data_IF_202579319672
#
_entry.id   IF_202579319672
#
_cell.length_a   1.000
_cell.length_b   1.000
_cell.length_c   1.000
_cell.angle_alpha   90.00
_cell.angle_beta   90.00
_cell.angle_gamma   90.00
#
_symmetry.space_group_name_H-M   'P 1'
#
loop_
_entity.id
_entity.type
_entity.pdbx_description
1 polymer ?
#
# COMPACT_ATOMS: atom_id res chain seq x y z
N UNK A 1 -0.07 -0.63 -51.17
CA UNK A 1 -0.62 0.15 -50.15
C UNK A 1 0.26 1.36 -49.26
N UNK A 2 1.59 1.48 -48.95
CA UNK A 2 2.18 2.36 -48.02
C UNK A 2 2.16 3.61 -49.54
N UNK A 3 3.49 3.26 -50.53
CA UNK A 3 2.67 4.09 -52.27
C UNK A 3 1.78 4.40 -52.37
N UNK A 4 0.62 4.05 -52.62
CA UNK A 4 -0.51 4.21 -52.58
C UNK A 4 -1.16 4.96 -51.54
N UNK A 5 -1.14 5.15 -50.43
CA UNK A 5 -1.19 6.36 -48.72
C UNK A 5 -0.66 7.47 -49.03
N UNK A 6 0.86 7.49 -49.71
CA UNK A 6 1.99 8.49 -49.50
C UNK A 6 1.42 9.53 -51.32
N UNK A 7 0.75 9.01 -51.90
CA UNK A 7 0.40 9.48 -53.28
C UNK A 7 -0.39 10.22 -52.95
N UNK A 8 -1.50 10.30 -51.76
CA UNK A 8 -2.49 11.25 -51.29
C UNK A 8 -1.78 12.56 -51.31
N UNK A 9 -2.87 13.56 -51.06
CA UNK A 9 -2.50 14.83 -50.99
C UNK A 9 -2.37 15.33 -49.92
N UNK A 10 -1.81 14.86 -48.95
CA UNK A 10 -1.74 14.96 -46.93
C UNK A 10 -0.44 15.36 -47.04
N UNK A 11 -0.57 16.13 -46.42
CA UNK A 11 1.08 16.48 -45.57
C UNK A 11 1.66 15.36 -44.58
N UNK A 12 1.12 14.28 -43.83
CA UNK A 12 1.79 13.34 -43.67
C UNK A 12 1.66 12.39 -44.60
N UNK A 13 3.54 11.78 -44.70
CA UNK A 13 4.36 10.82 -45.55
C UNK A 13 4.43 9.61 -44.04
N UNK A 14 3.75 8.38 -44.85
CA UNK A 14 3.86 7.16 -43.77
C UNK A 14 5.25 6.54 -44.34
N UNK A 15 5.83 6.12 -43.70
CA UNK A 15 7.37 5.14 -43.49
C UNK A 15 7.09 3.74 -43.22
N UNK A 16 7.44 3.15 -44.41
CA UNK A 16 7.60 1.70 -43.72
C UNK A 16 9.11 0.86 -43.76
N UNK A 17 9.33 0.17 -42.29
CA UNK A 17 10.19 0.21 -41.93
C UNK A 17 10.23 -1.37 -41.82
N UNK A 18 10.41 -2.11 -42.66
CA UNK A 18 10.93 -3.59 -42.55
C UNK A 18 12.09 -4.41 -42.56
N UNK A 19 12.49 -5.04 -41.38
CA UNK A 19 14.14 -5.72 -41.73
C UNK A 19 13.51 -7.88 -40.99
N UNK A 20 13.67 -8.63 -41.83
CA UNK A 20 13.83 -10.09 -41.39
C UNK A 20 14.85 -9.58 -40.09
N UNK A 21 15.79 -9.31 -39.52
CA UNK A 21 16.94 -9.51 -38.74
C UNK A 21 17.35 -8.23 -37.68
N UNK A 22 16.14 -6.98 -38.41
CA UNK A 22 16.30 -6.44 -37.05
C UNK A 22 15.12 -5.31 -36.98
N UNK A 23 14.85 -4.49 -36.12
CA UNK A 23 13.59 -3.47 -35.45
C UNK A 23 13.77 -2.51 -35.01
N UNK A 24 13.68 -1.46 -35.10
CA UNK A 24 13.98 0.14 -33.92
C UNK A 24 12.67 0.39 -33.28
N UNK A 25 12.51 0.14 -32.47
CA UNK A 25 11.38 0.56 -31.24
C UNK A 25 12.35 1.47 -30.10
N UNK A 26 11.55 2.79 -30.05
CA UNK A 26 11.49 3.57 -29.61
C UNK A 26 13.29 4.08 -29.44
N UNK A 27 13.20 3.52 -28.47
CA UNK A 27 14.92 3.72 -28.00
C UNK A 27 16.14 2.09 -27.89
N UNK A 28 15.20 1.59 -28.37
CA UNK A 28 16.09 0.13 -28.49
C UNK A 28 16.30 -0.19 -30.11
N UNK A 29 17.01 -0.88 -30.24
CA UNK A 29 17.13 -1.97 -31.94
C UNK A 29 17.14 -3.67 -31.11
N UNK A 30 16.31 -4.59 -31.51
CA UNK A 30 15.59 -5.51 -31.42
C UNK A 30 16.66 -6.64 -32.43
N UNK A 31 16.80 -7.18 -32.41
CA UNK A 31 17.86 -7.84 -33.46
C UNK A 31 18.03 -9.33 -33.09
N UNK A 32 18.11 -10.21 -34.48
CA UNK A 32 18.01 -11.66 -34.33
C UNK A 32 19.16 -12.06 -33.65
N UNK A 33 19.59 -13.09 -32.96
CA UNK A 33 20.71 -14.04 -32.46
C UNK A 33 20.50 -15.06 -32.15
N UNK A 34 20.73 -16.04 -33.49
CA UNK A 34 20.83 -17.69 -33.47
C UNK A 34 19.28 -18.36 -33.22
N UNK A 35 19.04 -18.18 -32.09
CA UNK A 35 18.17 -18.84 -31.59
C UNK A 35 17.17 -18.02 -30.37
N UNK A 36 17.71 -16.77 -30.15
CA UNK A 36 17.47 -15.37 -28.77
C UNK A 36 17.42 -14.78 -29.66
N UNK A 37 17.09 -13.67 -28.85
CA UNK A 37 16.45 -12.01 -29.61
C UNK A 37 17.52 -11.57 -28.64
N UNK A 38 18.35 -10.53 -29.10
CA UNK A 38 19.42 -9.28 -29.06
C UNK A 38 18.30 -8.46 -28.99
N UNK A 39 18.72 -6.99 -27.86
CA UNK A 39 18.58 -6.04 -28.04
C UNK A 39 20.04 -5.15 -27.87
N UNK A 40 19.87 -3.97 -27.89
CA UNK A 40 20.79 -2.85 -28.15
C UNK A 40 19.96 -1.33 -27.77
N UNK A 41 20.94 -0.53 -27.21
CA UNK A 41 20.34 1.08 -27.68
C UNK A 41 20.76 1.49 -28.94
N UNK A 42 19.22 2.21 -29.15
CA UNK A 42 19.17 2.84 -30.89
C UNK A 42 18.83 3.93 -30.63
N UNK A 43 19.83 5.14 -31.28
CA UNK A 43 19.57 6.69 -31.58
C UNK A 43 19.52 6.79 -32.54
N UNK A 44 18.40 7.58 -33.38
CA UNK A 44 17.78 7.94 -34.50
C UNK A 44 18.99 8.68 -34.51
N UNK A 45 19.13 8.53 -36.22
CA UNK A 45 19.98 9.78 -37.20
C UNK A 45 19.79 11.03 -36.48
N UNK A 46 18.30 11.30 -36.49
CA UNK A 46 17.99 12.90 -36.58
C UNK A 46 18.56 13.28 -35.19
N UNK A 47 18.60 12.36 -33.96
CA UNK A 47 19.05 12.97 -32.58
C UNK A 47 20.45 13.48 -32.57
N UNK A 48 20.03 14.30 -32.10
CA UNK A 48 21.49 15.81 -31.90
C UNK A 48 22.22 16.00 -30.46
N UNK A 49 21.76 14.85 -29.95
CA UNK A 49 22.42 14.59 -28.56
C UNK A 49 22.56 15.45 -27.86
N UNK A 50 21.48 16.36 -27.81
CA UNK A 50 21.09 17.16 -26.46
C UNK A 50 21.50 17.21 -25.22
N UNK A 51 22.47 16.50 -24.71
CA UNK A 51 23.01 16.16 -23.53
C UNK A 51 23.36 17.63 -22.76
N UNK A 52 22.72 18.23 -21.72
CA UNK A 52 22.43 19.18 -20.91
C UNK A 52 24.37 19.76 -20.90
N UNK A 53 25.12 20.88 -20.65
CA UNK A 53 26.24 21.40 -20.66
C UNK A 53 26.55 21.81 -19.24
N UNK A 54 27.55 21.10 -18.74
CA UNK A 54 27.91 21.28 -17.26
C UNK A 54 27.97 22.51 -16.78
N UNK A 55 28.27 23.91 -17.82
CA UNK A 55 28.27 25.24 -17.15
C UNK A 55 26.69 25.61 -17.59
N UNK A 56 25.99 24.76 -17.78
CA UNK A 56 24.27 25.54 -17.76
C UNK A 56 23.46 25.58 -16.17
N UNK A 57 22.75 27.18 -16.54
CA UNK A 57 22.30 27.26 -15.18
C UNK A 57 21.54 26.64 -14.91
N UNK A 58 21.15 25.32 -14.48
CA UNK A 58 20.45 24.23 -14.21
C UNK A 58 21.11 24.26 -12.77
N UNK A 59 19.83 22.96 -12.18
CA UNK A 59 20.37 22.84 -10.55
C UNK A 59 21.22 21.91 -10.56
N UNK A 60 22.08 21.87 -9.82
CA UNK A 60 23.49 21.21 -9.43
C UNK A 60 23.12 19.27 -9.57
N UNK A 61 22.02 18.71 -8.42
CA UNK A 61 21.50 17.92 -8.77
C UNK A 61 21.48 17.62 -9.96
N UNK A 62 20.52 17.96 -11.13
CA UNK A 62 19.78 17.79 -12.11
C UNK A 62 21.02 17.22 -12.90
N UNK A 63 22.49 18.10 -13.08
CA UNK A 63 23.78 17.75 -13.91
C UNK A 63 24.17 16.62 -13.28
N UNK A 64 24.47 16.23 -12.38
CA UNK A 64 24.77 14.92 -11.89
C UNK A 64 24.01 13.97 -11.29
N UNK A 65 23.08 14.07 -11.90
CA UNK A 65 22.09 12.69 -11.95
C UNK A 65 22.00 12.48 -13.56
N UNK A 66 21.94 12.83 -14.75
CA UNK A 66 22.04 12.60 -15.81
C UNK A 66 22.83 11.87 -16.41
N UNK A 67 24.30 12.13 -16.38
CA UNK A 67 25.35 10.82 -16.70
C UNK A 67 24.66 9.39 -16.02
N UNK A 68 24.40 9.37 -14.78
CA UNK A 68 23.93 8.43 -13.93
C UNK A 68 22.77 7.97 -14.77
N UNK A 69 21.70 8.78 -15.14
CA UNK A 69 20.61 7.94 -15.58
C UNK A 69 21.03 7.86 -17.17
N UNK A 70 21.85 8.08 -17.82
CA UNK A 70 22.32 8.05 -18.98
C UNK A 70 23.26 6.51 -19.33
N UNK A 71 23.83 6.40 -18.33
CA UNK A 71 24.39 5.26 -18.45
C UNK A 71 23.72 4.31 -17.81
N UNK A 72 22.64 3.98 -16.52
CA UNK A 72 22.00 2.89 -16.67
C UNK A 72 20.97 2.67 -17.78
N UNK A 73 20.48 3.71 -18.62
CA UNK A 73 20.21 3.15 -19.93
C UNK A 73 21.11 2.72 -21.10
N UNK A 74 22.12 3.07 -20.89
CA UNK A 74 23.14 1.67 -21.99
C UNK A 74 23.16 0.48 -21.08
N UNK A 75 22.74 0.31 -19.90
CA UNK A 75 23.34 -0.90 -19.36
C UNK A 75 21.90 -1.54 -19.49
N UNK A 76 20.83 -0.80 -19.37
CA UNK A 76 19.53 -1.72 -19.28
C UNK A 76 19.06 -2.08 -20.71
N UNK A 77 19.45 -1.48 -21.51
CA UNK A 77 19.05 -1.26 -23.24
C UNK A 77 20.54 -2.20 -24.15
N UNK A 78 21.03 -2.86 -23.42
CA UNK A 78 22.10 -3.63 -24.14
C UNK A 78 21.86 -5.44 -23.58
N UNK A 79 21.76 -6.46 -24.45
CA UNK A 79 21.84 -7.71 -24.33
C UNK A 79 23.54 -7.80 -24.06
N UNK A 80 24.39 -7.41 -24.97
CA UNK A 80 25.56 -8.08 -25.54
C UNK A 80 27.00 -7.33 -24.66
N UNK A 81 27.55 -7.72 -23.72
CA UNK A 81 28.25 -6.66 -22.63
C UNK A 81 29.45 -6.13 -23.93
N UNK A 82 30.02 -7.10 -25.10
CA UNK A 82 30.91 -6.17 -26.17
C UNK A 82 30.02 -4.53 -26.49
N UNK A 83 28.90 -4.95 -26.73
CA UNK A 83 28.32 -3.75 -27.25
C UNK A 83 28.20 -2.60 -25.93
N UNK A 84 27.82 -3.18 -24.94
CA UNK A 84 27.52 -2.11 -23.82
C UNK A 84 28.50 -1.13 -23.70
N UNK A 85 30.15 -1.83 -23.54
CA UNK A 85 31.27 -1.17 -23.39
C UNK A 85 31.31 -0.36 -24.55
N UNK A 86 31.32 -0.49 -25.80
CA UNK A 86 31.61 0.50 -27.35
C UNK A 86 30.41 1.74 -26.42
N UNK A 87 29.45 1.50 -26.30
CA UNK A 87 27.93 2.28 -26.53
C UNK A 87 28.31 3.26 -24.87
N UNK A 88 28.60 2.48 -23.80
CA UNK A 88 29.21 3.62 -22.52
C UNK A 88 30.72 4.45 -22.92
N UNK A 89 31.55 3.59 -23.65
CA UNK A 89 32.51 5.17 -24.13
C UNK A 89 32.63 6.17 -25.06
N UNK A 90 31.21 5.79 -26.11
CA UNK A 90 30.69 6.91 -26.66
C UNK A 90 29.67 7.88 -26.18
N UNK A 91 29.06 7.42 -24.78
CA UNK A 91 28.34 7.98 -23.98
C UNK A 91 29.08 8.94 -23.21
N UNK A 92 30.27 8.43 -22.83
CA UNK A 92 31.03 9.27 -22.05
C UNK A 92 31.81 10.57 -23.25
N UNK A 93 32.37 10.22 -24.34
CA UNK A 93 33.07 11.03 -25.34
C UNK A 93 31.60 12.42 -25.29
N UNK A 94 30.16 11.70 -25.40
CA UNK A 94 29.43 12.68 -25.89
C UNK A 94 28.79 13.86 -24.26
N UNK A 95 29.63 13.48 -23.41
CA UNK A 95 29.61 14.41 -21.91
C UNK A 95 30.59 15.05 -21.95
N UNK A 96 31.60 14.44 -22.18
CA UNK A 96 33.19 15.30 -21.82
C UNK A 96 33.06 16.20 -22.59
N UNK A 97 32.42 16.27 -24.33
CA UNK A 97 32.28 17.35 -25.08
C UNK A 97 30.97 18.59 -24.63
N UNK A 98 30.19 18.39 -23.69
CA UNK A 98 29.50 19.30 -23.26
C UNK A 98 30.24 19.90 -21.77
N UNK A 99 31.44 19.43 -21.70
CA UNK A 99 32.09 20.12 -20.62
C UNK A 99 32.19 19.15 -19.48
N UNK A 100 31.65 17.74 -19.27
CA UNK A 100 31.77 17.06 -17.84
C UNK A 100 33.09 16.90 -17.96
N UNK A 101 33.57 16.46 -16.67
CA UNK A 101 35.03 16.13 -16.49
C UNK A 101 35.14 14.36 -16.27
N UNK A 102 36.12 14.09 -16.71
CA UNK A 102 35.98 12.52 -17.00
C UNK A 102 36.30 12.15 -15.76
N UNK A 103 36.54 12.74 -14.44
CA UNK A 103 36.38 12.25 -12.82
C UNK A 103 35.19 11.88 -13.03
N UNK A 104 34.33 13.05 -12.54
CA UNK A 104 33.02 12.61 -12.92
C UNK A 104 32.34 11.40 -13.16
N UNK A 105 32.35 11.31 -14.53
CA UNK A 105 32.21 10.35 -15.62
C UNK A 105 32.00 9.16 -15.23
N UNK A 106 33.45 8.74 -14.61
CA UNK A 106 33.98 7.61 -14.34
C UNK A 106 32.81 7.40 -12.72
N UNK A 107 33.06 8.20 -11.29
CA UNK A 107 32.13 8.16 -10.35
C UNK A 107 30.58 7.39 -10.69
N UNK A 108 30.25 8.78 -11.98
CA UNK A 108 28.82 8.09 -12.44
C UNK A 108 28.72 6.68 -13.18
N UNK A 109 29.73 6.66 -13.66
CA UNK A 109 29.80 5.06 -14.45
C UNK A 109 30.02 3.91 -13.27
N UNK A 110 30.64 3.75 -12.35
CA UNK A 110 30.47 3.14 -11.48
C UNK A 110 29.40 3.03 -10.64
N UNK A 111 28.81 3.98 -10.55
CA UNK A 111 27.56 4.59 -9.54
C UNK A 111 26.27 3.71 -10.29
N UNK A 112 26.69 3.89 -11.43
CA UNK A 112 25.41 3.63 -12.65
C UNK A 112 25.81 1.76 -12.63
N UNK A 113 26.79 1.35 -12.66
CA UNK A 113 27.14 0.08 -13.00
C UNK A 113 26.58 -0.86 -11.87
N UNK A 114 27.02 -0.55 -10.19
CA UNK A 114 26.76 -1.00 -9.30
C UNK A 114 25.38 -1.26 -9.07
N UNK A 115 24.71 0.28 -9.13
CA UNK A 115 22.70 0.00 -9.19
C UNK A 115 22.42 -0.78 -10.26
N UNK A 116 22.93 -1.11 -11.51
CA UNK A 116 22.79 -2.00 -12.32
C UNK A 116 23.01 -3.54 -12.15
N UNK A 117 24.66 -3.94 -11.39
CA UNK A 117 24.54 -5.54 -10.73
C UNK A 117 23.96 -5.20 -9.48
N UNK A 118 23.19 -4.46 -9.23
CA UNK A 118 22.86 -5.00 -7.78
C UNK A 118 23.68 -4.97 -6.65
N UNK A 119 24.69 -4.49 -6.95
CA UNK A 119 25.50 -4.49 -5.73
C UNK A 119 25.91 -3.15 -5.45
N UNK A 120 25.26 -3.87 -3.58
CA UNK A 120 25.00 -2.55 -2.94
C UNK A 120 26.33 -2.05 -2.27
N UNK A 121 26.97 -1.19 -2.63
CA UNK A 121 27.61 0.08 -2.19
C UNK A 121 27.10 0.63 -1.36
N UNK A 122 26.84 0.40 0.10
CA UNK A 122 26.41 0.94 1.35
C UNK A 122 26.90 2.62 1.59
N UNK A 123 25.64 3.08 0.98
CA UNK A 123 25.37 4.57 2.25
C UNK A 123 24.03 4.63 1.47
N UNK A 124 23.01 3.71 1.97
CA UNK A 124 21.58 3.86 2.48
C UNK A 124 21.26 5.24 3.56
N UNK A 125 21.19 6.65 3.41
CA UNK A 125 21.36 7.77 3.72
C UNK A 125 20.89 8.41 2.49
N UNK A 126 19.61 8.94 2.93
CA UNK A 126 18.85 9.93 1.99
C UNK A 126 18.08 9.54 1.02
N UNK A 127 16.98 8.56 1.25
CA UNK A 127 15.89 8.10 0.50
C UNK A 127 14.84 9.18 1.37
N UNK A 128 14.52 10.06 0.67
CA UNK A 128 13.22 10.96 1.18
C UNK A 128 12.15 10.06 2.01
N UNK A 129 12.42 9.56 3.29
CA UNK A 129 11.05 8.79 3.81
C UNK A 129 10.22 9.46 4.24
N UNK A 130 8.72 8.69 4.12
CA UNK A 130 7.80 9.29 4.22
C UNK A 130 7.45 8.57 5.90
N UNK A 131 6.91 9.25 6.81
CA UNK A 131 7.06 8.74 7.98
C UNK A 131 5.33 9.10 8.24
N UNK A 132 4.55 7.93 8.65
CA UNK A 132 3.25 8.42 8.99
C UNK A 132 2.59 8.11 10.13
N UNK A 133 2.74 8.93 11.04
CA UNK A 133 1.93 8.22 12.28
C UNK A 133 0.26 8.23 12.10
N UNK A 134 -0.45 7.35 12.41
CA UNK A 134 -1.83 7.07 12.21
C UNK A 134 -2.28 6.99 14.08
N UNK A 135 -2.78 8.07 14.34
CA UNK A 135 -3.48 8.10 15.71
C UNK A 135 -4.75 8.34 15.08
N UNK A 136 -5.70 8.18 16.21
CA UNK A 136 -7.29 8.49 16.18
C UNK A 136 -7.61 9.44 17.16
N UNK A 137 -8.84 10.58 16.83
CA UNK A 137 -8.79 11.38 17.56
C UNK A 137 -10.04 12.03 17.49
N UNK A 138 -10.60 12.17 18.36
CA UNK A 138 -12.49 12.53 18.11
C UNK A 138 -12.88 13.89 18.16
N UNK A 139 -11.63 14.63 18.12
CA UNK A 139 -12.16 16.40 17.72
C UNK A 139 -11.69 16.84 16.56
N UNK A 140 -11.66 15.91 15.33
CA UNK A 140 -11.37 16.58 13.71
C UNK A 140 -11.85 17.38 13.77
N UNK A 141 -12.83 18.37 14.10
CA UNK A 141 -13.46 19.48 13.50
C UNK A 141 -12.70 20.72 13.89
N UNK A 142 -11.71 21.22 12.49
CA UNK A 142 -11.39 22.33 12.47
C UNK A 142 -10.28 22.60 10.84
N UNK A 143 -9.86 21.95 10.35
CA UNK A 143 -9.02 21.95 9.06
C UNK A 143 -9.27 21.29 8.11
N UNK A 144 -8.60 21.72 6.58
CA UNK A 144 -9.32 21.39 5.58
C UNK A 144 -8.68 21.24 4.56
N UNK A 145 -7.99 20.09 4.97
CA UNK A 145 -6.99 19.23 3.58
C UNK A 145 -7.41 17.47 4.37
N UNK A 146 -8.55 17.06 3.42
CA UNK A 146 -8.48 15.90 3.20
C UNK A 146 -8.14 14.97 2.33
N UNK A 147 -7.18 14.05 2.41
CA UNK A 147 -6.17 13.13 1.67
C UNK A 147 -6.89 12.06 0.78
N UNK A 148 -7.90 11.52 1.70
CA UNK A 148 -9.11 11.12 0.80
C UNK A 148 -10.49 11.15 1.46
N UNK A 149 -11.82 11.62 0.33
CA UNK A 149 -13.05 11.42 0.72
C UNK A 149 -13.05 10.13 1.75
N UNK A 150 -14.10 10.22 2.46
CA UNK A 150 -14.81 8.92 3.15
C UNK A 150 -14.95 7.74 2.69
N UNK A 151 -13.87 6.96 3.26
CA UNK A 151 -14.16 5.42 2.92
C UNK A 151 -15.02 4.58 3.56
N UNK A 152 -15.87 4.18 2.32
CA UNK A 152 -16.87 3.01 3.38
C UNK A 152 -16.16 1.84 3.76
N UNK A 153 -16.13 1.20 4.87
CA UNK A 153 -15.85 -0.29 5.11
C UNK A 153 -16.66 -1.21 4.62
N UNK A 154 -17.68 -0.49 5.64
CA UNK A 154 -19.67 -1.54 5.02
C UNK A 154 -20.79 -0.68 5.12
N UNK A 155 -21.55 -1.10 4.87
CA UNK A 155 -23.45 0.07 4.51
C UNK A 155 -23.17 0.39 5.95
N UNK A 156 -22.36 0.20 7.20
CA UNK A 156 -22.69 1.30 8.59
C UNK A 156 -21.84 1.65 9.18
N UNK A 157 -20.68 1.37 8.31
CA UNK A 157 -19.31 1.74 8.96
C UNK A 157 -18.63 2.67 7.99
N UNK A 158 -17.60 3.29 8.40
CA UNK A 158 -17.18 4.39 7.59
C UNK A 158 -15.69 4.97 8.56
N UNK A 159 -14.42 5.26 7.78
CA UNK A 159 -13.20 5.47 7.84
C UNK A 159 -12.85 6.68 6.67
N UNK A 160 -12.53 7.56 7.75
CA UNK A 160 -11.86 8.77 7.34
C UNK A 160 -10.74 9.34 7.50
N UNK A 161 -9.79 9.73 7.09
CA UNK A 161 -8.30 9.85 7.20
C UNK A 161 -7.98 11.89 7.16
N UNK A 162 -7.70 12.49 8.19
CA UNK A 162 -7.31 13.83 8.05
C UNK A 162 -6.16 14.42 8.32
N UNK A 163 -5.01 15.45 8.10
CA UNK A 163 -3.96 15.41 8.37
C UNK A 163 -4.34 17.00 9.25
N UNK A 164 -4.14 16.96 10.41
CA UNK A 164 -4.05 18.54 11.05
C UNK A 164 -3.02 19.41 10.79
N UNK A 165 -2.24 19.13 10.75
CA UNK A 165 -1.18 19.53 10.99
C UNK A 165 0.26 19.49 9.73
N UNK A 166 0.40 20.40 9.02
CA UNK A 166 1.24 20.28 7.87
C UNK A 166 2.42 19.77 7.96
N UNK A 167 2.63 18.76 7.23
CA UNK A 167 4.12 17.65 7.25
C UNK A 167 5.47 18.67 7.39
N UNK A 168 5.75 17.57 8.24
CA UNK A 168 7.19 18.28 9.04
C UNK A 168 8.34 17.52 7.65
N UNK A 169 8.94 18.31 7.05
CA UNK A 169 10.12 17.84 6.17
C UNK A 169 11.57 18.13 6.58
N UNK A 170 12.41 17.44 6.43
CA UNK A 170 13.69 17.63 6.66
C UNK A 170 14.38 17.33 5.59
N UNK A 171 15.88 16.87 6.26
CA UNK A 171 16.84 16.31 4.78
C UNK A 171 16.90 15.15 4.17
N UNK A 172 16.01 14.53 5.59
CA UNK A 172 16.18 12.68 5.51
C UNK A 172 14.75 12.14 5.34
N UNK A 173 13.82 12.79 5.61
CA UNK A 173 12.61 12.69 5.57
C UNK A 173 11.38 13.92 5.62
N UNK A 174 10.27 13.04 5.52
CA UNK A 174 8.94 13.76 5.54
C UNK A 174 8.09 13.01 6.45
N UNK A 175 7.39 13.79 7.56
CA UNK A 175 7.03 13.22 8.69
C UNK A 175 5.70 13.79 8.49
N UNK A 176 4.33 12.82 8.44
CA UNK A 176 3.02 13.43 8.02
C UNK A 176 2.23 12.80 9.23
N UNK A 177 1.35 13.70 10.59
CA UNK A 177 0.82 13.15 11.09
C UNK A 177 -0.38 13.06 11.00
N UNK A 178 -1.07 11.50 10.73
CA UNK A 178 -2.69 11.61 10.42
C UNK A 178 -3.55 11.36 11.38
N UNK A 179 -4.86 11.38 11.48
CA UNK A 179 -6.11 10.94 12.29
C UNK A 179 -7.19 10.15 11.37
N UNK A 180 -7.05 9.00 11.96
CA UNK A 180 -8.14 8.24 11.42
C UNK A 180 -9.27 7.82 12.52
N UNK A 181 -10.71 8.37 11.71
CA UNK A 181 -11.85 8.48 12.61
C UNK A 181 -12.59 7.63 11.85
N UNK A 182 -13.09 6.91 12.72
CA UNK A 182 -14.23 5.40 12.62
C UNK A 182 -15.62 6.17 12.48
N UNK A 183 -16.56 6.51 11.85
CA UNK A 183 -17.90 6.21 12.00
C UNK A 183 -18.69 5.28 12.01
N UNK A 184 -19.86 5.18 13.01
CA UNK A 184 -20.64 3.60 12.37
C UNK A 184 -22.07 4.48 13.06
N UNK A 185 -22.48 4.58 11.93
CA UNK A 185 -24.43 5.14 12.27
C UNK A 185 -24.56 6.51 12.11
N UNK A 186 -23.19 7.18 11.16
CA UNK A 186 -23.21 8.87 11.34
C UNK A 186 -22.44 9.29 13.28
N UNK A 187 -22.45 8.46 13.81
CA UNK A 187 -21.50 8.64 15.32
C UNK A 187 -20.25 8.00 15.21
N UNK A 188 -19.43 9.17 15.47
CA UNK A 188 -17.60 9.04 15.88
C UNK A 188 -17.64 7.94 17.03
N UNK A 189 -17.14 6.98 16.72
CA UNK A 189 -16.66 6.29 17.53
C UNK A 189 -16.29 6.89 19.24
N UNK A 190 -15.73 6.76 20.24
CA UNK A 190 -15.53 7.23 22.00
C UNK A 190 -14.37 6.42 22.52
N UNK A 191 -13.39 6.33 22.21
CA UNK A 191 -12.39 5.35 23.24
C UNK A 191 -12.55 5.36 24.82
N UNK A 192 -12.77 4.05 25.41
CA UNK A 192 -12.53 4.19 26.67
C UNK A 192 -12.18 4.96 27.72
N UNK A 193 -11.08 5.28 27.49
CA UNK A 193 -9.75 5.50 28.04
C UNK A 193 -9.19 7.20 27.27
N UNK A 194 -10.30 7.82 26.72
CA UNK A 194 -9.58 9.40 25.66
C UNK A 194 -8.42 8.79 25.20
N UNK A 195 -8.52 9.74 24.22
CA UNK A 195 -7.74 10.13 23.07
C UNK A 195 -5.77 10.24 23.18
N UNK A 196 -5.00 8.80 23.10
CA UNK A 196 -4.00 9.23 23.37
C UNK A 196 -2.73 9.79 22.28
N UNK A 197 -1.96 11.14 22.17
CA UNK A 197 -1.23 11.09 21.90
C UNK A 197 0.12 9.98 20.70
N UNK A 198 -0.08 9.96 19.80
CA UNK A 198 0.96 9.09 19.37
C UNK A 198 2.21 9.55 18.08
N UNK A 199 3.52 9.08 18.62
CA UNK A 199 4.46 9.87 17.59
C UNK A 199 5.13 8.35 17.12
N UNK A 200 5.48 7.96 15.62
CA UNK A 200 5.97 6.90 15.64
C UNK A 200 7.47 6.68 16.45
N UNK A 201 7.97 6.14 16.67
CA UNK A 201 9.47 6.26 17.63
C UNK A 201 10.63 6.11 16.64
N UNK A 202 11.43 6.88 16.74
CA UNK A 202 12.56 7.40 15.47
C UNK A 202 13.47 5.90 15.30
N UNK A 203 14.04 5.87 13.82
CA UNK A 203 14.13 4.38 13.32
C UNK A 203 13.04 3.40 12.79
N UNK A 204 11.86 3.50 13.59
CA UNK A 204 10.66 2.32 13.58
C UNK A 204 10.56 2.17 12.43
N UNK A 205 10.10 1.11 11.94
CA UNK A 205 10.06 0.60 10.44
C UNK A 205 11.31 -0.01 9.32
N UNK A 206 11.43 0.23 8.34
CA UNK A 206 12.18 -0.59 7.62
C UNK A 206 13.10 1.03 7.56
N UNK A 207 14.68 1.22 6.82
CA UNK A 207 15.18 1.66 6.31
C UNK A 207 15.10 2.10 5.00
N UNK A 208 15.24 0.73 4.47
CA UNK A 208 14.83 0.56 2.91
C UNK A 208 13.78 0.95 2.27
N UNK A 209 12.71 1.22 2.71
CA UNK A 209 11.00 1.03 2.26
C UNK A 209 11.06 3.10 2.13
N UNK A 210 10.40 3.30 1.41
CA UNK A 210 10.07 4.90 0.74
C UNK A 210 9.25 5.01 1.98
N UNK A 211 8.14 4.40 2.72
CA UNK A 211 6.78 5.02 3.61
C UNK A 211 7.07 4.10 4.54
N UNK A 212 7.05 4.32 5.59
CA UNK A 212 6.50 3.62 6.99
C UNK A 212 5.50 4.52 7.99
N UNK A 213 4.64 3.86 8.06
CA UNK A 213 3.01 4.54 8.65
C UNK A 213 3.19 3.21 10.17
N UNK A 214 2.96 4.06 10.75
CA UNK A 214 2.86 3.74 11.91
C UNK A 214 1.14 3.55 12.43
N UNK A 215 0.87 2.03 13.10
CA UNK A 215 -0.74 2.49 13.71
C UNK A 215 -0.69 2.28 15.34
N UNK A 216 -1.41 2.92 15.97
CA UNK A 216 -1.16 3.52 17.23
C UNK A 216 -2.33 2.01 17.81
N UNK A 217 -2.21 1.71 19.04
CA UNK A 217 -2.74 1.28 19.80
C UNK A 217 -4.66 1.51 19.75
N UNK A 218 -4.88 3.36 19.93
CA UNK A 218 -5.54 3.33 19.74
C UNK A 218 -6.54 3.52 18.18
N UNK A 219 -5.70 3.29 17.07
CA UNK A 219 -5.88 3.13 15.91
C UNK A 219 -7.33 1.37 15.78
N UNK A 220 -6.46 0.42 16.57
CA UNK A 220 -6.72 -0.37 16.72
C UNK A 220 -8.20 -0.65 17.82
N UNK A 221 -8.02 -0.29 18.39
CA UNK A 221 -9.13 0.10 19.42
C UNK A 221 -10.55 0.12 19.21
N UNK A 222 -9.79 1.83 18.07
CA UNK A 222 -11.13 2.39 17.95
C UNK A 222 -12.17 1.57 16.51
N UNK A 223 -11.14 1.11 15.54
CA UNK A 223 -11.29 -0.14 14.65
C UNK A 223 -12.33 -1.67 14.95
N UNK A 224 -11.87 -2.16 16.23
CA UNK A 224 -12.30 -3.17 17.11
C UNK A 224 -14.15 -2.76 17.68
N UNK A 225 -14.25 -1.42 18.47
CA UNK A 225 -15.21 -1.02 18.58
C UNK A 225 -15.91 -0.75 17.64
N UNK A 226 -15.44 -0.23 16.41
CA UNK A 226 -16.41 0.26 14.87
C UNK A 226 -17.37 -1.07 14.94
N UNK A 227 -16.18 -2.13 14.70
CA UNK A 227 -17.20 -3.60 14.28
C UNK A 227 -17.83 -4.16 15.41
N UNK A 228 -17.41 -4.27 16.22
CA UNK A 228 -18.61 -3.93 17.46
C UNK A 228 -20.00 -3.37 17.63
N UNK A 229 -19.85 -1.77 17.41
CA UNK A 229 -20.67 -1.10 17.07
C UNK A 229 -21.98 -1.03 15.64
N UNK A 230 -21.18 -1.57 14.67
CA UNK A 230 -22.02 -1.70 13.54
C UNK A 230 -22.44 -3.29 13.55
N UNK A 231 -22.20 -4.15 14.39
CA UNK A 231 -22.58 -5.36 14.52
C UNK A 231 -22.02 -6.22 13.52
N UNK A 232 -20.81 -6.07 13.21
CA UNK A 232 -19.61 -6.99 12.53
C UNK A 232 -19.53 -7.78 12.99
N UNK A 233 -19.47 -8.07 14.21
CA UNK A 233 -18.88 -9.32 15.71
C UNK A 233 -20.19 -10.15 15.27
N UNK A 234 -21.75 -10.03 15.01
CA UNK A 234 -22.83 -10.45 15.16
C UNK A 234 -22.86 -11.84 14.32
N UNK A 235 -23.43 -12.68 15.06
CA UNK A 235 -23.93 -13.88 14.18
C UNK A 235 -25.17 -14.58 14.61
N UNK A 236 -26.24 -14.61 13.50
CA UNK A 236 -27.47 -15.05 13.67
C UNK A 236 -27.38 -16.71 13.59
N UNK A 237 -28.11 -17.62 14.10
CA UNK A 237 -27.73 -18.79 14.17
C UNK A 237 -29.49 -18.93 13.82
N UNK A 238 -29.87 -19.82 12.58
CA UNK A 238 -31.43 -20.01 12.28
C UNK A 238 -31.70 -21.02 13.17
N UNK A 239 -33.02 -21.42 13.62
CA UNK A 239 -33.64 -21.94 14.18
C UNK A 239 -33.91 -23.22 14.05
N UNK A 240 -33.73 -24.00 12.33
CA UNK A 240 -34.27 -25.28 12.23
C UNK A 240 -33.44 -25.99 12.45
N UNK A 241 -32.32 -26.17 13.55
CA UNK A 241 -31.76 -27.53 14.48
C UNK A 241 -32.46 -27.47 15.68
N UNK A 242 -33.61 -26.62 16.35
CA UNK A 242 -34.14 -27.14 17.40
C UNK A 242 -35.68 -27.85 17.60
N UNK A 243 -36.08 -27.67 16.32
CA UNK A 243 -37.52 -28.42 16.22
C UNK A 243 -38.11 -29.57 16.43
N UNK A 244 -36.74 -30.45 16.01
CA UNK A 244 -37.13 -31.81 15.92
C UNK A 244 -37.49 -32.98 16.98
N UNK A 245 -37.06 -31.86 18.66
CA UNK A 245 -36.79 -32.82 19.79
C UNK A 245 -38.35 -32.14 20.73
N UNK A 246 -39.01 -30.93 20.24
CA UNK A 246 -40.49 -30.62 21.16
C UNK A 246 -41.29 -30.41 20.09
N UNK A 247 -42.63 -31.31 20.34
CA UNK A 247 -43.62 -31.36 19.40
C UNK A 247 -44.73 -29.87 19.02
N UNK A 248 -44.47 -28.65 20.19
CA UNK A 248 -44.92 -27.50 20.16
C UNK A 248 -44.07 -26.38 20.35
N UNK A 249 -43.13 -26.07 19.69
CA UNK A 249 -41.75 -25.39 19.88
C UNK A 249 -42.05 -24.47 18.82
N UNK A 250 -42.62 -23.08 19.81
CA UNK A 250 -41.42 -21.84 18.97
C UNK A 250 -40.06 -21.82 18.62
N UNK A 251 -40.40 -21.31 17.26
CA UNK A 251 -38.91 -21.03 16.77
C UNK A 251 -37.61 -20.30 17.72
N UNK A 252 -37.05 -20.49 18.52
CA UNK A 252 -35.82 -19.73 18.84
C UNK A 252 -34.25 -19.05 18.14
N UNK A 253 -34.68 -18.00 18.18
CA UNK A 253 -33.65 -16.89 17.91
C UNK A 253 -32.40 -16.98 18.40
N UNK A 254 -31.63 -17.81 18.15
CA UNK A 254 -30.09 -17.35 19.00
C UNK A 254 -29.20 -16.56 18.07
N UNK A 255 -28.90 -14.67 18.69
CA UNK A 255 -27.84 -14.61 18.09
C UNK A 255 -26.83 -14.04 19.57
N UNK A 256 -25.58 -14.15 18.84
CA UNK A 256 -23.85 -14.21 19.44
C UNK A 256 -23.79 -12.42 19.64
N UNK A 257 -23.38 -11.86 20.17
CA UNK A 257 -23.37 -10.40 20.05
C UNK A 257 -21.87 -10.35 20.79
N UNK A 258 -21.36 -9.44 20.95
CA UNK A 258 -19.80 -8.82 21.61
C UNK A 258 -21.04 -8.00 23.03
N UNK A 259 -21.02 -8.64 23.58
CA UNK A 259 -21.47 -7.80 25.49
C UNK A 259 -20.02 -6.56 26.12
N UNK A 260 -19.20 -6.50 25.66
CA UNK A 260 -17.68 -6.37 26.51
C UNK A 260 -17.04 -5.90 25.13
N UNK A 261 -16.70 -4.37 25.68
CA UNK A 261 -15.58 -4.04 24.54
C UNK A 261 -14.05 -4.46 24.60
N UNK A 262 -14.10 -4.95 23.13
CA UNK A 262 -12.84 -5.67 22.73
C UNK A 262 -11.90 -4.64 23.60
N UNK A 263 -10.91 -5.78 24.25
CA UNK A 263 -9.28 -5.16 24.43
C UNK A 263 -8.36 -5.40 23.98
N UNK A 264 -7.88 -4.70 23.08
CA UNK A 264 -6.82 -4.75 22.20
C UNK A 264 -5.25 -4.42 23.18
N UNK A 265 -4.21 -5.31 22.79
CA UNK A 265 -2.85 -5.29 23.42
C UNK A 265 -2.01 -5.45 22.15
N UNK A 266 -0.61 -5.85 22.64
CA UNK A 266 0.45 -5.64 21.85
C UNK A 266 1.12 -6.75 22.67
N UNK A 267 1.75 -7.89 22.04
CA UNK A 267 2.55 -8.59 22.56
C UNK A 267 3.72 -9.28 21.76
N UNK A 268 5.12 -8.68 21.83
CA UNK A 268 6.35 -9.12 21.42
C UNK A 268 5.81 -9.91 19.66
N UNK A 269 5.71 -9.35 18.85
CA UNK A 269 5.16 -9.13 17.22
C UNK A 269 3.97 -10.16 17.02
N UNK A 270 3.01 -9.34 18.28
CA UNK A 270 1.52 -10.03 17.78
C UNK A 270 0.77 -8.47 18.66
N UNK A 271 -0.52 -8.88 17.40
CA UNK A 271 -1.59 -7.92 18.23
C UNK A 271 -2.82 -8.80 18.67
N UNK A 272 -3.09 -8.40 20.31
CA UNK A 272 -4.23 -9.41 20.86
C UNK A 272 -5.49 -8.94 21.07
N UNK A 273 -6.53 -9.22 20.58
CA UNK A 273 -8.05 -8.70 20.71
C UNK A 273 -8.24 -9.80 20.98
N UNK A 274 -8.57 -9.38 22.64
CA UNK A 274 -9.86 -10.22 23.35
C UNK A 274 -11.15 -9.68 23.36
N UNK A 275 -12.30 -10.80 22.89
CA UNK A 275 -13.51 -10.36 22.75
C UNK A 275 -14.23 -11.46 23.30
N UNK A 276 -15.22 -10.81 24.19
CA UNK A 276 -16.19 -12.29 25.22
C UNK A 276 -18.11 -11.94 24.29
N UNK A 277 -17.94 -12.99 24.10
CA UNK A 277 -19.50 -13.41 23.22
C UNK A 277 -19.94 -13.62 24.03
N UNK A 278 -21.27 -13.13 23.93
CA UNK A 278 -22.52 -13.68 24.81
C UNK A 278 -23.26 -14.21 23.71
N UNK A 279 -24.62 -14.98 24.38
CA UNK A 279 -25.29 -15.37 23.09
C UNK A 279 -27.14 -14.91 23.99
N UNK A 280 -27.77 -14.26 23.08
CA UNK A 280 -28.51 -14.29 23.39
C UNK A 280 -30.04 -14.73 23.05
N UNK A 281 -31.14 -15.43 23.18
CA UNK A 281 -31.38 -16.42 22.84
C UNK A 281 -33.04 -15.79 23.11
N UNK A 282 -33.96 -15.64 22.39
CA UNK A 282 -35.01 -15.00 21.97
C UNK A 282 -36.22 -16.06 21.11
N UNK A 283 -37.64 -16.06 21.78
CA UNK A 283 -38.49 -16.46 21.37
C UNK A 283 -39.17 -16.05 20.45
N UNK A 284 -39.56 -16.49 18.75
CA UNK A 284 -40.69 -16.05 18.06
C UNK A 284 -42.14 -16.23 18.69
N UNK A 285 -42.75 -15.53 18.74
CA UNK A 285 -44.26 -15.62 19.30
C UNK A 285 -45.04 -16.11 17.84
N UNK A 286 -46.26 -16.34 18.06
CA UNK A 286 -47.09 -16.58 16.56
C UNK A 286 -47.37 -15.17 16.18
N UNK A 287 -47.37 -14.40 16.64
CA UNK A 287 -47.45 -13.23 16.48
C UNK A 287 -46.51 -12.13 15.75
N UNK A 288 -45.24 -12.94 15.20
CA UNK A 288 -44.25 -12.75 14.44
C UNK A 288 -42.77 -12.07 15.57
N UNK A 289 -43.47 -11.16 17.24
CA UNK A 289 -42.89 -10.55 17.83
C UNK A 289 -42.25 -11.50 18.78
N UNK A 290 -40.71 -11.19 18.15
CA UNK A 290 -39.67 -11.71 19.35
C UNK A 290 -39.85 -11.24 21.07
N UNK A 291 -39.49 -12.34 21.58
CA UNK A 291 -39.61 -11.92 22.92
C UNK A 291 -38.25 -12.42 23.57
N UNK A 292 -37.23 -11.56 24.30
CA UNK A 292 -36.13 -12.26 24.70
C UNK A 292 -36.33 -13.15 26.00
N UNK A 293 -35.52 -14.67 25.78
CA UNK A 293 -35.57 -15.41 27.03
C UNK A 293 -34.57 -15.33 27.71
N UNK A 294 -33.36 -15.09 27.55
CA UNK A 294 -32.09 -14.86 28.27
C UNK A 294 -30.89 -14.28 27.62
N UNK A 295 -29.91 -14.07 28.22
CA UNK A 295 -28.06 -13.69 27.64
C UNK A 295 -27.43 -14.70 28.59
N UNK A 296 -26.91 -15.07 28.02
CA UNK A 296 -25.66 -16.14 29.00
C UNK A 296 -24.00 -15.67 28.07
N UNK A 297 -22.81 -15.28 28.89
CA UNK A 297 -21.76 -15.32 28.58
C UNK A 297 -21.18 -16.64 28.06
N UNK A 298 -20.49 -16.88 27.12
CA UNK A 298 -20.25 -18.11 26.19
C UNK A 298 -19.09 -18.87 27.02
N UNK A 299 -17.85 -18.24 27.61
CA UNK A 299 -17.33 -18.52 28.27
C UNK A 299 -17.38 -19.64 29.24
N UNK A 300 -18.62 -19.77 30.11
CA UNK A 300 -19.10 -20.41 31.30
C UNK A 300 -19.80 -21.61 31.10
N UNK A 301 -20.40 -21.47 29.70
CA UNK A 301 -21.35 -22.03 29.31
C UNK A 301 -21.56 -23.57 28.68
N UNK A 302 -20.00 -23.28 27.63
CA UNK A 302 -19.99 -24.55 26.21
C UNK A 302 -19.34 -25.93 26.80
N UNK A 303 -19.35 -26.83 27.38
CA UNK A 303 -18.52 -27.62 27.14
C UNK A 303 -18.21 -28.91 25.79
N UNK A 304 -17.32 -29.83 25.51
CA UNK A 304 -17.03 -30.30 24.70
C UNK A 304 -17.19 -30.02 23.49
N UNK A 305 -17.93 -30.82 22.53
CA UNK A 305 -18.06 -30.96 21.07
C UNK A 305 -19.23 -29.09 20.75
N UNK A 306 -20.00 -28.55 21.38
CA UNK A 306 -20.77 -27.80 21.63
C UNK A 306 -19.87 -26.78 21.38
N UNK A 307 -18.83 -26.40 22.39
CA UNK A 307 -17.65 -25.58 22.29
C UNK A 307 -16.98 -25.61 21.17
N UNK A 308 -16.47 -26.58 20.32
CA UNK A 308 -15.66 -26.90 18.87
C UNK A 308 -16.51 -26.03 18.12
N UNK A 309 -17.84 -26.44 18.18
CA UNK A 309 -18.63 -25.68 16.98
C UNK A 309 -18.91 -24.71 16.69
N UNK A 310 -19.01 -24.26 18.23
CA UNK A 310 -19.82 -22.62 18.76
C UNK A 310 -18.04 -21.55 18.13
N UNK A 311 -17.39 -22.44 18.49
CA UNK A 311 -15.92 -21.74 18.63
C UNK A 311 -15.19 -21.43 17.00
N UNK A 312 -15.61 -22.68 16.33
CA UNK A 312 -15.80 -22.93 14.49
C UNK A 312 -16.62 -21.89 13.86
N UNK A 313 -17.78 -22.11 14.24
CA UNK A 313 -19.14 -21.35 13.04
C UNK A 313 -18.21 -19.33 13.50
N UNK A 314 -18.11 -19.55 15.12
CA UNK A 314 -18.10 -17.57 15.50
C UNK A 314 -16.82 -17.22 14.74
N UNK A 315 -15.59 -18.15 14.63
CA UNK A 315 -14.29 -17.67 14.22
C UNK A 315 -14.44 -17.54 12.94
N UNK A 316 -15.86 -18.38 11.96
CA UNK A 316 -15.60 -17.91 10.45
C UNK A 316 -16.22 -16.69 10.21
N UNK A 317 -17.28 -16.19 11.23
CA UNK A 317 -17.62 -15.08 11.19
C UNK A 317 -17.16 -13.67 11.47
N UNK A 318 -16.01 -14.13 12.62
CA UNK A 318 -14.82 -13.01 12.80
C UNK A 318 -14.07 -12.70 11.68
N UNK A 319 -13.76 -13.75 11.13
CA UNK A 319 -12.57 -14.03 10.17
C UNK A 319 -13.35 -13.15 8.46
N UNK A 320 -14.64 -13.64 8.60
CA UNK A 320 -15.05 -12.93 7.46
C UNK A 320 -15.35 -11.41 7.82
N UNK A 321 -15.60 -10.78 8.64
CA UNK A 321 -16.04 -9.46 9.41
C UNK A 321 -14.43 -9.03 9.00
N UNK A 322 -13.55 -9.57 9.81
CA UNK A 322 -11.83 -8.84 9.58
C UNK A 322 -11.52 -8.55 8.17
N UNK A 323 -11.76 -9.51 7.34
CA UNK A 323 -11.50 -9.73 5.62
C UNK A 323 -11.59 -8.58 5.09
N UNK A 324 -12.80 -7.74 5.24
CA UNK A 324 -13.45 -6.69 4.80
C UNK A 324 -11.80 -5.92 4.67
N UNK A 325 -11.24 -5.79 6.26
CA UNK A 325 -9.51 -5.05 5.64
C UNK A 325 -9.90 -3.66 6.27
N UNK A 326 -9.09 -2.96 5.97
CA UNK A 326 -9.08 -1.35 5.80
C UNK A 326 -8.27 -0.80 5.32
N UNK A 327 -8.98 0.58 4.49
CA UNK A 327 -8.26 0.75 3.50
C UNK A 327 -6.92 1.76 3.82
N UNK A 328 -5.73 1.63 3.62
CA UNK A 328 -5.04 2.59 3.58
C UNK A 328 -4.76 3.75 2.96
N UNK A 329 -4.32 4.90 3.62
CA UNK A 329 -4.26 6.27 3.04
C UNK A 329 -4.01 6.09 1.53
N UNK A 330 -4.49 6.43 0.61
CA UNK A 330 -3.62 5.90 -0.57
C UNK A 330 -3.76 7.21 -1.21
N UNK A 331 -2.47 7.59 -2.39
CA UNK A 331 -2.17 8.94 -3.23
C UNK A 331 -3.14 8.47 -4.46
N UNK A 332 -3.19 9.09 -5.43
CA UNK A 332 -3.86 9.10 -6.80
C UNK A 332 -2.89 8.55 -7.53
N UNK A 333 -3.11 7.62 -8.37
CA UNK A 333 -2.39 6.53 -8.97
C UNK A 333 -0.57 6.34 -8.28
N UNK A 334 -0.82 6.31 -7.13
CA UNK A 334 0.15 5.52 -6.46
C UNK A 334 -0.30 4.13 -5.96
N UNK A 335 1.03 2.71 -6.21
CA UNK A 335 0.36 1.80 -5.78
C UNK A 335 1.04 1.49 -4.19
N UNK A 336 1.03 1.12 -3.04
CA UNK A 336 1.62 0.30 -2.14
C UNK A 336 2.30 -1.10 -2.51
N UNK A 337 3.45 -1.13 -2.48
CA UNK A 337 4.04 -2.28 -2.78
C UNK A 337 5.21 -2.94 -1.65
N UNK A 338 5.95 -4.01 -1.71
CA UNK A 338 6.60 -4.69 -0.91
C UNK A 338 6.36 -4.36 0.58
N UNK A 339 5.09 -4.54 0.80
CA UNK A 339 4.54 -4.11 2.23
C UNK A 339 4.60 -5.27 3.35
N UNK A 340 5.90 -4.92 4.60
CA UNK A 340 6.09 -5.35 5.59
C UNK A 340 5.67 -5.08 6.99
N UNK A 341 4.87 -6.12 7.43
CA UNK A 341 4.57 -5.24 9.19
C UNK A 341 5.04 -5.92 9.95
N UNK A 342 5.03 -5.10 10.92
CA UNK A 342 6.31 -5.22 12.43
C UNK A 342 4.95 -5.42 13.81
N UNK A 343 5.03 -5.62 14.43
CA UNK A 343 4.75 -5.59 15.61
C UNK A 343 5.28 -5.36 16.59
N UNK A 344 5.05 -4.23 17.04
CA UNK A 344 5.76 -3.71 18.58
C UNK A 344 5.39 -3.70 19.78
N UNK A 345 5.86 -2.71 20.97
CA UNK A 345 5.05 -2.39 22.07
C UNK A 345 4.43 -1.21 21.86
N UNK A 346 3.10 -1.13 21.77
CA UNK A 346 1.93 -0.55 21.98
C UNK A 346 1.50 0.10 20.23
N UNK A 347 2.15 -0.42 19.13
CA UNK A 347 1.68 0.09 17.57
C UNK A 347 2.44 -1.11 17.36
N UNK A 348 1.71 -0.62 16.05
CA UNK A 348 2.32 -1.56 14.54
C UNK A 348 2.86 -0.77 13.49
N UNK A 349 3.65 -0.91 13.03
CA UNK A 349 4.61 -0.61 11.31
C UNK A 349 4.33 -0.93 10.23
N UNK A 350 4.15 -0.46 9.43
CA UNK A 350 3.90 -1.29 7.90
C UNK A 350 5.00 -0.13 7.20
N UNK A 351 5.78 -0.84 6.53
CA UNK A 351 6.99 -0.56 5.99
C UNK A 351 6.45 -1.13 4.50
N UNK A 352 6.82 0.16 3.45
CA UNK A 352 6.48 0.23 1.81
C UNK A 352 7.35 0.73 1.34
N UNK A 353 6.97 0.39 -0.30
CA UNK A 353 7.46 1.59 -1.48
C UNK A 353 6.36 2.09 -2.04
N UNK A 354 6.56 3.15 -2.97
CA UNK A 354 5.78 3.44 -3.48
C UNK A 354 6.11 3.57 -5.20
N UNK A 355 5.26 2.85 -6.30
CA UNK A 355 5.07 2.80 -7.56
C UNK A 355 3.70 3.40 -7.84
N UNK A 356 4.21 4.12 -9.00
CA UNK A 356 3.20 5.09 -9.79
C UNK A 356 2.71 3.81 -10.79
N UNK A 357 1.47 3.62 -10.79
CA UNK A 357 0.12 3.41 -12.02
C UNK A 357 -0.21 4.36 -13.22
N UNK A 358 1.19 4.18 -13.82
CA UNK A 358 0.58 5.20 -15.11
C UNK A 358 0.69 3.96 -16.43
#
# INVERSE_FOLDING_TARGET
>A
MIEELNNLNSTIKFTLTYSPDKIQFLDVEIFRKDRNIGHRLFRKPSDRNTLLHANSAHPKALKESLPISQYLRVYRNNSEESTCKTQLEDMTRSFVERGYTYKVLQECQIKAENIYRGISTKQLQNLPRITIPLSYHTESQRFSHRIKGITPISEDMELQYTVENPPVVTDDYMDMEMNAEYTVHEQVIKLPTGDQEFTLPPGAGSQDSMVNMGFSQDFFISLFIAFQNSGGFNLNIPSTYISRKYPQSLPVKIKIVLSKTPIVSFQSNQLIVQITPSVEMSVMLPNAKCQHLLTVNVPSMLSGYLRTLFVKAYLLQINEALSIGVSLPSLPNVQLIHQVIDVKENYAVMSCDLQNIN
#
